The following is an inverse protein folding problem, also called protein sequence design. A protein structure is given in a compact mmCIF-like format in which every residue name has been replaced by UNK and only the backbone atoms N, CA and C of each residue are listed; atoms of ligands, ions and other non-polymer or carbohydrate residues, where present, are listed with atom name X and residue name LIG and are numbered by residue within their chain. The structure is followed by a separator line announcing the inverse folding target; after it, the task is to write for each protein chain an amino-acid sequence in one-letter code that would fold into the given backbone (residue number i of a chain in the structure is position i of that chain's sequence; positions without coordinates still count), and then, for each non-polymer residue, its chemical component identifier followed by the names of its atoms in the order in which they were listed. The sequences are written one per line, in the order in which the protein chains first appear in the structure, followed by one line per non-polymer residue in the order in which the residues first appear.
data_IF_326869635139
#
_entry.id   IF_326869635139
#
_cell.length_a   1.000
_cell.length_b   1.000
_cell.length_c   1.000
_cell.angle_alpha   90.00
_cell.angle_beta   90.00
_cell.angle_gamma   90.00
#
_symmetry.space_group_name_H-M   'P 1'
#
loop_
_entity.id
_entity.type
_entity.pdbx_description
1 polymer ?
#
# COMPACT_ATOMS: atom_id res chain seq x y z
N UNK A 1 -43.62 -45.17 27.69
CA UNK A 1 -43.36 -44.01 28.22
C UNK A 1 -43.81 -42.79 27.84
N UNK A 2 -44.85 -42.23 28.01
CA UNK A 2 -45.07 -40.78 28.18
C UNK A 2 -45.18 -39.90 27.14
N UNK A 3 -46.07 -40.02 26.51
CA UNK A 3 -47.42 -38.82 26.42
C UNK A 3 -47.04 -37.81 26.15
N UNK A 4 -47.87 -37.17 24.93
CA UNK A 4 -48.27 -35.50 24.88
C UNK A 4 -49.48 -35.24 25.72
N UNK A 5 -48.76 -33.65 25.74
CA UNK A 5 -50.02 -32.38 26.18
C UNK A 5 -49.90 -31.22 25.52
N UNK A 6 -51.32 -31.36 24.88
CA UNK A 6 -51.40 -29.85 24.14
C UNK A 6 -52.31 -29.32 25.45
N UNK A 7 -52.41 -27.77 25.19
CA UNK A 7 -52.86 -27.05 26.01
C UNK A 7 -52.83 -25.70 25.32
N UNK A 8 -54.18 -25.44 24.95
CA UNK A 8 -54.58 -23.50 24.44
C UNK A 8 -54.74 -22.75 25.53
N UNK A 9 -54.86 -21.44 25.58
CA UNK A 9 -55.64 -20.36 26.03
C UNK A 9 -55.00 -19.33 25.79
N UNK A 10 -55.30 -18.49 24.52
CA UNK A 10 -56.50 -17.42 24.55
C UNK A 10 -56.22 -16.41 25.02
N UNK A 11 -56.49 -14.81 23.96
CA UNK A 11 -57.10 -13.45 24.78
C UNK A 11 -56.16 -12.60 25.13
N UNK A 12 -55.84 -11.56 24.15
CA UNK A 12 -56.70 -10.30 24.71
C UNK A 12 -55.65 -9.57 24.20
N UNK A 13 -56.66 -8.74 22.97
CA UNK A 13 -56.97 -7.20 22.53
C UNK A 13 -55.99 -6.54 23.45
N UNK A 14 -55.12 -5.34 21.96
CA UNK A 14 -54.96 -4.23 21.61
C UNK A 14 -54.73 -3.35 19.96
N UNK A 15 -56.39 -2.85 20.00
CA UNK A 15 -56.74 -2.75 18.83
C UNK A 15 -56.27 -0.54 18.75
N UNK A 16 -56.04 -0.08 17.69
CA UNK A 16 -56.15 1.17 17.14
C UNK A 16 -55.38 2.16 17.85
N UNK A 17 -54.23 2.66 17.10
CA UNK A 17 -54.42 4.44 16.22
C UNK A 17 -52.93 4.14 15.68
N UNK A 18 -52.91 4.21 14.19
CA UNK A 18 -52.95 5.71 13.21
C UNK A 18 -52.05 6.56 13.65
N UNK A 19 -50.95 6.88 12.51
CA UNK A 19 -50.48 7.92 12.40
C UNK A 19 -49.35 7.47 11.10
N UNK A 20 -49.97 8.08 9.43
CA UNK A 20 -49.02 8.64 8.57
C UNK A 20 -47.51 8.26 8.39
N UNK A 21 -47.39 7.69 7.12
CA UNK A 21 -45.96 7.88 6.35
C UNK A 21 -45.58 9.87 6.11
N UNK A 22 -44.49 9.69 6.40
CA UNK A 22 -43.75 10.26 4.92
C UNK A 22 -42.66 10.06 4.95
N UNK A 23 -42.29 9.26 3.40
CA UNK A 23 -41.00 9.65 2.80
C UNK A 23 -40.37 10.91 3.00
N UNK A 24 -39.19 10.63 3.40
CA UNK A 24 -38.20 11.87 3.39
C UNK A 24 -36.51 11.40 2.98
N UNK A 25 -36.82 10.92 1.87
CA UNK A 25 -35.50 11.14 1.08
C UNK A 25 -35.17 12.88 0.95
N UNK A 26 -34.24 13.02 1.30
CA UNK A 26 -33.65 14.22 1.16
C UNK A 26 -32.44 14.14 2.20
N UNK A 27 -31.62 12.88 2.75
CA UNK A 27 -30.31 13.81 3.37
C UNK A 27 -29.24 14.09 2.27
N UNK A 28 -29.40 15.06 2.63
CA UNK A 28 -27.97 15.92 1.98
C UNK A 28 -27.11 15.62 1.79
N UNK A 29 -26.88 15.79 0.01
CA UNK A 29 -25.84 15.43 -0.64
C UNK A 29 -24.43 16.20 -0.12
N UNK A 30 -23.69 15.63 0.46
CA UNK A 30 -22.07 16.08 0.45
C UNK A 30 -21.63 16.51 -0.59
N UNK A 31 -21.50 17.88 -0.51
CA UNK A 31 -20.88 18.58 -1.51
C UNK A 31 -19.27 18.11 -2.02
N UNK A 32 -19.43 18.37 -3.12
CA UNK A 32 -18.07 18.46 -3.73
C UNK A 32 -16.90 18.57 -3.39
N UNK A 33 -16.44 18.06 -2.38
CA UNK A 33 -15.16 18.12 -1.46
C UNK A 33 -14.34 18.32 -2.90
N UNK A 34 -13.91 18.80 -3.49
CA UNK A 34 -12.98 19.27 -4.32
C UNK A 34 -11.83 19.13 -4.16
N UNK A 35 -10.96 18.27 -4.23
CA UNK A 35 -9.16 18.06 -3.75
C UNK A 35 -9.11 18.44 -2.40
N UNK A 36 -8.68 17.26 -1.91
CA UNK A 36 -8.22 17.61 -0.12
C UNK A 36 -6.63 18.29 -1.13
N UNK A 37 -5.89 18.78 -0.16
CA UNK A 37 -5.05 19.43 -0.53
C UNK A 37 -3.59 17.80 -0.25
N UNK A 38 -3.35 17.93 -1.80
CA UNK A 38 -2.24 17.28 -1.94
C UNK A 38 -1.03 17.55 -1.28
N UNK A 39 -0.59 16.87 -0.26
CA UNK A 39 0.49 16.56 0.23
C UNK A 39 1.65 16.87 -0.70
N UNK A 40 2.57 17.61 -0.45
CA UNK A 40 3.16 18.40 -1.70
C UNK A 40 4.92 16.89 -1.29
N UNK A 41 4.83 16.54 -0.41
CA UNK A 41 5.50 15.28 -0.21
C UNK A 41 5.09 13.84 -0.55
N UNK A 42 4.07 13.88 -0.45
CA UNK A 42 3.24 12.75 -1.18
C UNK A 42 3.22 12.86 -2.98
N UNK A 43 3.39 13.83 -3.49
CA UNK A 43 3.07 14.28 -4.76
C UNK A 43 4.55 14.15 -5.02
N UNK A 44 5.53 14.67 -4.75
CA UNK A 44 7.17 14.26 -5.16
C UNK A 44 7.43 12.69 -4.85
N UNK A 45 6.90 11.62 -3.91
CA UNK A 45 7.39 10.27 -4.01
C UNK A 45 6.54 9.97 -4.75
N UNK A 46 5.14 10.28 -5.65
CA UNK A 46 4.62 9.85 -6.16
C UNK A 46 5.23 10.04 -8.09
N UNK A 47 5.59 11.28 -8.26
CA UNK A 47 6.47 11.68 -9.34
C UNK A 47 7.74 11.10 -9.39
N UNK A 48 8.62 10.60 -8.03
CA UNK A 48 9.58 9.59 -8.07
C UNK A 48 9.35 8.42 -8.61
N UNK A 49 8.22 7.64 -7.84
CA UNK A 49 7.60 6.42 -8.35
C UNK A 49 7.52 5.74 -9.92
N UNK A 50 6.99 6.73 -10.32
CA UNK A 50 6.57 7.05 -12.18
C UNK A 50 7.33 6.78 -12.63
N UNK A 51 8.74 7.90 -12.23
CA UNK A 51 9.89 7.86 -12.82
C UNK A 51 10.33 6.79 -12.97
N UNK A 52 10.78 5.75 -11.64
CA UNK A 52 11.40 4.13 -11.58
C UNK A 52 10.28 3.50 -12.53
N UNK A 53 9.13 3.37 -12.58
CA UNK A 53 8.40 2.54 -12.66
C UNK A 53 8.43 2.93 -15.27
N UNK A 54 8.69 3.95 -15.03
CA UNK A 54 9.30 3.85 -16.49
C UNK A 54 10.76 3.63 -16.77
N UNK A 55 11.77 3.63 -15.71
CA UNK A 55 12.93 3.42 -15.56
C UNK A 55 12.57 1.68 -15.75
N UNK A 56 12.34 1.09 -15.20
CA UNK A 56 11.87 -0.56 -15.01
C UNK A 56 11.24 -0.94 -16.64
N UNK A 57 9.99 -0.23 -16.99
CA UNK A 57 9.72 -1.05 -18.61
C UNK A 57 10.88 -0.36 -19.31
N UNK A 58 11.41 0.73 -19.19
CA UNK A 58 12.40 0.80 -20.76
C UNK A 58 13.69 -0.42 -20.19
N UNK A 59 14.25 -0.87 -19.09
CA UNK A 59 15.04 -1.55 -18.63
C UNK A 59 14.63 -3.03 -19.09
N UNK A 60 13.40 -3.44 -19.05
CA UNK A 60 13.12 -4.69 -19.32
C UNK A 60 12.07 -4.95 -21.02
N UNK A 61 12.79 -3.45 -21.70
CA UNK A 61 12.81 -3.70 -23.16
C UNK A 61 11.20 -3.60 -23.52
N UNK A 62 10.16 -3.71 -22.89
CA UNK A 62 8.00 -3.76 -22.91
C UNK A 62 7.76 -5.09 -23.17
N UNK A 63 8.78 -6.26 -22.20
CA UNK A 63 8.88 -7.56 -21.91
C UNK A 63 8.15 -7.75 -20.82
N UNK A 64 7.39 -8.41 -19.94
CA UNK A 64 7.28 -8.79 -19.01
C UNK A 64 8.35 -9.20 -17.44
N UNK A 65 9.06 -8.67 -16.46
CA UNK A 65 10.01 -9.17 -15.64
C UNK A 65 10.13 -10.54 -15.57
N UNK A 66 8.92 -11.69 -15.42
CA UNK A 66 8.87 -12.62 -15.50
C UNK A 66 9.23 -13.62 -16.54
N UNK A 67 9.52 -12.67 -18.31
CA UNK A 67 9.93 -13.37 -19.11
C UNK A 67 11.01 -13.36 -19.04
N UNK A 68 11.78 -12.20 -19.13
CA UNK A 68 13.09 -12.08 -19.03
C UNK A 68 13.58 -13.08 -18.09
N UNK A 69 13.28 -12.98 -16.74
CA UNK A 69 14.22 -13.73 -16.09
C UNK A 69 14.23 -15.22 -16.32
N UNK A 70 13.50 -15.47 -17.05
CA UNK A 70 13.38 -17.04 -17.58
C UNK A 70 14.09 -17.52 -19.00
N UNK A 71 14.29 -16.18 -19.83
CA UNK A 71 15.11 -16.17 -21.22
C UNK A 71 16.38 -15.69 -21.03
N UNK A 72 16.62 -14.65 -20.60
CA UNK A 72 18.07 -13.95 -20.26
C UNK A 72 18.70 -14.79 -19.09
N UNK A 73 18.25 -14.64 -18.15
CA UNK A 73 18.82 -15.29 -17.14
C UNK A 73 18.50 -13.79 -15.70
N UNK A 74 19.28 -13.75 -14.75
CA UNK A 74 19.70 -13.09 -13.33
C UNK A 74 19.59 -11.02 -14.42
N UNK A 75 18.81 -10.15 -13.56
CA UNK A 75 18.82 -8.78 -14.60
C UNK A 75 19.24 -7.60 -13.29
N UNK A 76 20.34 -7.87 -13.06
CA UNK A 76 20.65 -6.87 -11.69
C UNK A 76 20.10 -5.52 -11.90
N UNK A 77 19.95 -4.87 -13.15
CA UNK A 77 19.69 -3.76 -13.32
C UNK A 77 18.27 -3.48 -13.23
N UNK A 78 17.54 -4.37 -13.26
CA UNK A 78 16.14 -4.52 -12.88
C UNK A 78 15.71 -4.45 -11.87
N UNK A 79 16.54 -5.68 -11.13
CA UNK A 79 16.24 -6.15 -9.39
C UNK A 79 16.43 -4.57 -8.68
N UNK A 80 17.50 -4.14 -9.30
CA UNK A 80 17.82 -2.69 -8.68
C UNK A 80 16.76 -1.74 -8.16
N UNK A 81 16.09 -1.46 -9.68
CA UNK A 81 14.77 -0.69 -9.99
C UNK A 81 13.81 -0.81 -9.04
N UNK A 82 13.04 -2.62 -9.06
CA UNK A 82 12.43 -2.67 -8.72
C UNK A 82 12.96 -2.68 -7.12
N UNK A 83 13.87 -2.71 -6.46
CA UNK A 83 14.71 -2.52 -5.19
C UNK A 83 14.36 -0.45 -4.78
N UNK A 84 14.23 -0.08 -5.51
CA UNK A 84 14.18 1.26 -5.65
C UNK A 84 12.50 1.71 -5.59
N UNK A 85 12.01 1.30 -6.46
CA UNK A 85 10.36 1.23 -6.31
C UNK A 85 9.55 1.03 -5.20
N UNK A 86 9.71 -0.26 -4.33
CA UNK A 86 9.68 -1.16 -3.14
C UNK A 86 10.04 0.13 -2.22
N UNK A 87 10.98 0.63 -1.84
CA UNK A 87 11.70 1.58 -1.42
C UNK A 87 10.71 2.97 -0.92
N UNK A 88 10.75 3.63 -2.11
CA UNK A 88 9.81 5.09 -2.23
C UNK A 88 8.35 4.24 -2.08
N UNK A 89 8.07 3.07 -2.32
CA UNK A 89 6.28 2.93 -2.02
C UNK A 89 6.14 2.54 -0.47
N UNK A 90 7.42 2.38 0.85
CA UNK A 90 7.62 2.24 1.81
C UNK A 90 7.25 3.78 2.19
N UNK A 91 8.38 4.25 1.85
CA UNK A 91 8.61 5.62 2.56
C UNK A 91 6.99 6.79 2.72
N UNK A 92 6.40 6.38 1.52
CA UNK A 92 5.11 6.87 0.80
C UNK A 92 4.31 6.70 1.94
N UNK A 93 3.89 5.50 2.19
CA UNK A 93 3.27 4.49 3.12
C UNK A 93 3.48 5.01 4.11
N UNK A 94 4.38 5.35 4.69
CA UNK A 94 5.11 5.56 5.79
C UNK A 94 4.63 7.19 6.29
N UNK A 95 4.74 8.24 5.57
CA UNK A 95 4.40 9.62 5.36
C UNK A 95 2.50 9.62 5.22
N UNK A 96 1.95 9.03 4.42
CA UNK A 96 0.47 8.58 4.20
C UNK A 96 0.37 8.67 6.02
N UNK A 97 0.50 7.91 6.74
CA UNK A 97 0.34 7.52 7.97
C UNK A 97 0.71 8.44 9.19
N UNK A 98 1.13 9.81 8.65
CA UNK A 98 1.53 10.84 9.38
C UNK A 98 2.47 11.23 9.89
N UNK A 99 4.03 9.85 9.18
CA UNK A 99 5.13 9.72 9.34
C UNK A 99 6.10 10.90 9.36
N UNK A 100 6.86 12.28 9.56
CA UNK A 100 8.06 12.93 9.45
C UNK A 100 8.30 12.44 7.97
N UNK A 101 8.85 13.06 6.97
CA UNK A 101 9.32 11.98 5.73
C UNK A 101 10.79 11.56 6.12
N UNK A 102 11.58 13.15 6.73
CA UNK A 102 12.75 12.53 6.93
C UNK A 102 12.98 11.68 8.19
N UNK A 103 12.65 11.66 9.16
CA UNK A 103 12.25 10.29 9.93
C UNK A 103 12.19 9.14 9.58
N UNK A 104 11.20 8.68 8.82
CA UNK A 104 10.72 8.31 7.74
C UNK A 104 11.66 7.19 7.20
N UNK A 105 12.33 8.22 6.47
CA UNK A 105 13.60 8.46 5.64
C UNK A 105 14.70 7.72 6.08
N UNK A 106 15.00 7.86 7.29
CA UNK A 106 16.31 7.60 7.93
C UNK A 106 15.39 6.49 8.83
N UNK A 107 14.70 5.94 9.14
CA UNK A 107 14.57 4.60 9.63
C UNK A 107 14.59 3.54 8.24
N UNK A 108 13.64 3.98 7.57
CA UNK A 108 13.99 2.98 6.57
C UNK A 108 15.10 2.72 6.02
N UNK A 109 15.99 3.61 5.87
CA UNK A 109 17.51 3.58 5.71
C UNK A 109 18.19 2.57 6.48
N UNK A 110 17.80 2.56 7.58
CA UNK A 110 18.65 1.47 8.76
C UNK A 110 18.47 0.21 8.25
N UNK A 111 16.87 0.13 7.93
CA UNK A 111 16.58 -1.58 8.28
C UNK A 111 16.66 -1.55 6.83
N UNK A 112 16.70 -1.15 5.58
CA UNK A 112 17.11 -1.69 4.51
C UNK A 112 18.56 -2.07 4.62
N UNK A 113 19.55 -1.07 4.96
CA UNK A 113 20.98 -1.06 5.13
C UNK A 113 21.53 -2.75 5.25
N UNK A 114 20.75 -2.90 6.95
CA UNK A 114 20.89 -4.04 7.97
C UNK A 114 20.15 -5.24 7.20
N UNK A 115 18.90 -5.03 6.35
CA UNK A 115 18.86 -6.49 5.54
C UNK A 115 19.87 -6.39 4.38
N UNK A 116 20.36 -5.60 3.69
CA UNK A 116 21.34 -5.49 2.49
C UNK A 116 22.50 -6.87 2.92
N UNK A 117 23.09 -6.18 4.45
CA UNK A 117 24.04 -6.68 5.06
C UNK A 117 24.04 -8.15 5.24
N UNK A 118 22.95 -8.63 5.67
CA UNK A 118 22.39 -9.51 6.09
C UNK A 118 22.14 -10.33 4.69
N UNK A 119 21.40 -10.02 3.69
CA UNK A 119 21.54 -10.57 2.77
C UNK A 119 23.13 -11.29 1.81
N UNK A 120 23.92 -10.47 2.08
CA UNK A 120 25.43 -10.36 1.84
C UNK A 120 26.18 -11.20 2.58
N UNK A 121 26.04 -11.74 3.69
CA UNK A 121 26.82 -12.25 4.85
C UNK A 121 25.50 -13.99 4.88
N UNK A 122 24.71 -14.09 4.32
CA UNK A 122 23.57 -15.02 4.11
C UNK A 122 23.98 -16.00 2.62
N UNK A 123 24.68 -15.13 1.93
CA UNK A 123 24.89 -15.42 0.31
C UNK A 123 23.55 -15.86 -0.62
N UNK A 124 23.17 -14.67 -0.19
CA UNK A 124 21.38 -14.67 -0.79
C UNK A 124 21.72 -14.45 -2.34
N UNK A 125 21.72 -14.75 -3.74
CA UNK A 125 21.47 -14.73 -4.65
C UNK A 125 21.57 -12.85 -5.26
N UNK A 126 22.57 -12.82 -6.50
CA UNK A 126 22.71 -11.95 -7.00
C UNK A 126 21.23 -10.33 -6.97
N UNK A 127 20.52 -11.63 -7.66
CA UNK A 127 19.13 -10.63 -7.65
C UNK A 127 18.74 -10.11 -6.32
N UNK A 128 18.27 -10.58 -5.50
CA UNK A 128 18.31 -10.20 -3.85
C UNK A 128 19.24 -8.82 -3.45
N UNK A 129 20.32 -9.09 -3.77
CA UNK A 129 21.74 -8.15 -3.08
C UNK A 129 21.20 -6.93 -3.89
N UNK A 130 21.01 -7.11 -5.31
CA UNK A 130 20.85 -6.09 -6.36
C UNK A 130 19.46 -5.04 -5.64
N UNK A 131 18.33 -5.84 -5.44
CA UNK A 131 16.96 -5.19 -4.72
C UNK A 131 17.37 -4.84 -3.51
N UNK A 132 17.89 -5.24 -2.55
CA UNK A 132 18.43 -4.46 -1.24
C UNK A 132 18.72 -3.38 -1.53
N UNK A 133 20.13 -3.21 -2.84
CA UNK A 133 20.83 -2.28 -2.93
C UNK A 133 20.07 -0.88 -3.90
N UNK A 134 19.50 -1.28 -4.09
CA UNK A 134 18.56 -0.40 -5.23
C UNK A 134 17.77 0.61 -4.12
N UNK A 135 16.89 -0.43 -2.89
CA UNK A 135 16.13 0.72 -2.14
C UNK A 135 16.89 1.45 -1.13
N UNK A 136 18.21 0.97 -0.90
CA UNK A 136 19.51 1.43 0.13
C UNK A 136 19.80 3.13 -0.94
N UNK A 137 20.09 2.71 -2.18
CA UNK A 137 20.37 4.09 -2.92
C UNK A 137 19.44 4.87 -2.86
N UNK A 138 18.49 4.34 -2.68
CA UNK A 138 16.55 5.45 -3.04
C UNK A 138 16.52 6.08 -2.05
N UNK A 139 16.40 5.73 -1.10
CA UNK A 139 16.61 6.23 0.33
C UNK A 139 17.62 7.22 0.86
N UNK A 140 18.59 6.24 0.80
CA UNK A 140 20.14 7.43 0.57
C UNK A 140 20.22 8.64 -0.03
N UNK A 141 19.26 8.52 -1.31
CA UNK A 141 19.55 9.98 -2.28
C UNK A 141 18.24 10.81 -1.88
N UNK A 142 17.30 10.45 -0.68
CA UNK A 142 16.26 10.93 -0.62
C UNK A 142 16.23 11.71 1.18
N UNK A 143 17.45 11.05 1.45
CA UNK A 143 17.99 11.62 3.30
C UNK A 143 18.55 13.21 2.93
N UNK A 144 17.58 14.18 4.11
CA UNK A 144 18.15 15.20 4.26
C UNK A 144 19.68 14.99 4.32
N UNK A 145 21.05 15.90 3.42
CA UNK A 145 22.19 15.95 3.38
C UNK A 145 22.42 17.33 4.80
N UNK A 146 22.81 16.88 6.12
CA UNK A 146 22.97 17.38 6.67
C UNK A 146 24.07 18.41 6.98
#
# INVERSE_FOLDING_TARGET
MRTFRRTRRDGSLRTAADATRPTLADATRPTLAGQAPHDPVIEALDRRRDTIEQDLAAAAGGASMCAISRVAGSVPAAKHLEGRLAAVGELRRAVRRGGAVDDATIDLLVEWRAQLERARAGGMGPDWIAYRAGGVDELASTAPTG
#
